data_IF_391046409686
#
_entry.id   IF_391046409686
#
_cell.length_a   1.000
_cell.length_b   1.000
_cell.length_c   1.000
_cell.angle_alpha   90.00
_cell.angle_beta   90.00
_cell.angle_gamma   90.00
#
_symmetry.space_group_name_H-M   'P 1'
#
loop_
_entity.id
_entity.type
_entity.pdbx_description
1 polymer ?
#
# COMPACT_ATOMS: atom_id res chain seq x y z
N UNK A 1 1.15 4.68 -64.13
CA UNK A 1 -0.07 4.84 -65.06
C UNK A 1 -0.91 3.04 -64.90
N UNK A 2 -0.44 2.20 -64.21
CA UNK A 2 -0.53 0.53 -64.62
C UNK A 2 -1.19 -0.14 -63.25
N UNK A 3 -1.05 0.65 -62.03
CA UNK A 3 -1.03 -0.10 -60.61
C UNK A 3 -2.24 -0.45 -60.24
N UNK A 4 -2.90 0.78 -60.42
CA UNK A 4 -4.59 0.32 -60.02
C UNK A 4 -5.17 -0.67 -61.29
N UNK A 5 -5.00 -0.54 -62.65
CA UNK A 5 -5.29 -1.55 -63.63
C UNK A 5 -4.44 -2.88 -63.34
N UNK A 6 -3.27 -3.07 -63.06
CA UNK A 6 -2.91 -4.40 -62.73
C UNK A 6 -3.42 -5.38 -61.43
N UNK A 7 -3.69 -3.96 -60.70
CA UNK A 7 -4.22 -4.80 -59.31
C UNK A 7 -5.79 -5.41 -59.83
N UNK A 8 -6.55 -4.22 -60.15
CA UNK A 8 -7.55 -4.75 -60.83
C UNK A 8 -8.01 -5.90 -61.74
N UNK A 9 -7.00 -6.25 -62.27
CA UNK A 9 -7.00 -7.15 -63.19
C UNK A 9 -6.29 -8.40 -62.63
N UNK A 10 -6.00 -8.41 -61.59
CA UNK A 10 -5.02 -9.62 -60.60
C UNK A 10 -6.80 -10.07 -59.78
N UNK A 11 -7.08 -9.00 -59.70
CA UNK A 11 -8.48 -9.08 -58.84
C UNK A 11 -9.17 -10.18 -59.80
N UNK A 12 -9.38 -9.64 -61.08
CA UNK A 12 -10.46 -9.98 -62.03
C UNK A 12 -9.62 -12.01 -62.38
N UNK A 13 -8.67 -11.48 -62.61
CA UNK A 13 -8.00 -12.70 -62.65
C UNK A 13 -8.09 -14.05 -61.48
N UNK A 14 -7.88 -13.52 -60.43
CA UNK A 14 -8.82 -14.62 -59.36
C UNK A 14 -10.09 -14.99 -59.18
N UNK A 15 -10.70 -14.19 -59.33
CA UNK A 15 -12.47 -13.78 -59.52
C UNK A 15 -12.82 -15.34 -60.64
N UNK A 16 -12.06 -15.37 -61.59
CA UNK A 16 -11.96 -16.30 -62.94
C UNK A 16 -11.55 -17.66 -61.99
N UNK A 17 -10.42 -18.18 -61.31
CA UNK A 17 -9.84 -18.92 -60.92
C UNK A 17 -10.52 -19.24 -59.81
N UNK A 18 -11.16 -18.87 -58.96
CA UNK A 18 -12.33 -18.98 -57.92
C UNK A 18 -13.93 -19.59 -58.58
N UNK A 19 -14.09 -18.74 -59.76
CA UNK A 19 -15.55 -19.51 -60.22
C UNK A 19 -14.82 -20.57 -61.04
N UNK A 20 -14.15 -21.21 -61.69
CA UNK A 20 -13.02 -22.27 -61.89
C UNK A 20 -13.26 -23.47 -60.58
N UNK A 21 -12.70 -23.28 -59.51
CA UNK A 21 -12.36 -23.47 -58.39
C UNK A 21 -13.72 -24.41 -57.96
N UNK A 22 -14.64 -23.46 -57.74
CA UNK A 22 -16.08 -23.00 -57.11
C UNK A 22 -16.97 -24.25 -58.39
N UNK A 23 -16.82 -24.19 -59.66
CA UNK A 23 -17.45 -25.45 -60.47
C UNK A 23 -16.62 -26.51 -60.22
N UNK A 24 -15.64 -26.90 -60.14
CA UNK A 24 -14.83 -28.30 -60.24
C UNK A 24 -14.91 -29.12 -58.86
N UNK A 25 -15.75 -28.01 -57.61
CA UNK A 25 -16.10 -28.55 -56.11
C UNK A 25 -17.39 -29.22 -56.15
N UNK A 26 -17.34 -30.52 -55.71
CA UNK A 26 -18.65 -31.60 -55.57
C UNK A 26 -19.46 -30.87 -54.51
N UNK A 27 -21.04 -30.92 -54.90
CA UNK A 27 -21.99 -30.61 -53.67
C UNK A 27 -21.74 -31.36 -52.76
N UNK A 28 -20.82 -30.71 -51.90
CA UNK A 28 -20.61 -31.25 -50.40
C UNK A 28 -20.23 -30.13 -49.61
N UNK A 29 -20.73 -30.74 -48.08
CA UNK A 29 -20.03 -29.45 -47.33
C UNK A 29 -18.86 -29.14 -46.97
N UNK A 30 -17.48 -29.68 -47.72
CA UNK A 30 -16.31 -29.21 -47.96
C UNK A 30 -16.31 -27.85 -48.78
N UNK A 31 -17.71 -28.09 -49.87
CA UNK A 31 -17.36 -26.77 -50.90
C UNK A 31 -17.72 -25.35 -49.58
N UNK A 32 -18.82 -25.11 -48.88
CA UNK A 32 -19.18 -24.08 -47.86
C UNK A 32 -17.79 -23.26 -47.62
N UNK A 33 -16.82 -24.30 -47.15
CA UNK A 33 -15.81 -23.99 -46.19
C UNK A 33 -15.03 -23.69 -47.28
N UNK A 34 -14.64 -24.62 -48.25
CA UNK A 34 -13.87 -23.63 -49.78
C UNK A 34 -14.44 -22.43 -50.01
N UNK A 35 -15.83 -22.08 -49.99
CA UNK A 35 -16.27 -20.39 -50.40
C UNK A 35 -15.45 -19.79 -49.68
N UNK A 36 -15.65 -19.70 -48.11
CA UNK A 36 -15.28 -19.25 -47.31
C UNK A 36 -14.17 -19.02 -47.23
N UNK A 37 -12.94 -19.89 -47.15
CA UNK A 37 -11.96 -19.30 -47.12
C UNK A 37 -11.47 -18.67 -48.46
N UNK A 38 -11.91 -18.94 -50.01
CA UNK A 38 -11.92 -18.27 -51.28
C UNK A 38 -12.28 -16.61 -50.92
N UNK A 39 -13.44 -16.65 -50.24
CA UNK A 39 -13.94 -15.12 -49.88
C UNK A 39 -12.94 -14.18 -48.68
N UNK A 40 -12.28 -15.21 -48.09
CA UNK A 40 -11.36 -14.52 -47.21
C UNK A 40 -10.26 -14.13 -48.25
N UNK A 41 -9.47 -15.15 -49.25
CA UNK A 41 -8.21 -14.27 -50.05
C UNK A 41 -8.88 -13.37 -50.79
N UNK A 42 -10.02 -13.47 -51.12
CA UNK A 42 -10.70 -12.00 -52.24
C UNK A 42 -10.49 -10.97 -51.23
N UNK A 43 -10.73 -10.83 -50.02
CA UNK A 43 -10.96 -9.32 -49.04
C UNK A 43 -9.23 -9.23 -48.61
N UNK A 44 -8.74 -9.81 -48.90
CA UNK A 44 -7.01 -9.72 -48.38
C UNK A 44 -6.39 -9.26 -49.52
N UNK A 45 -6.64 -9.47 -50.56
CA UNK A 45 -6.14 -9.31 -52.45
C UNK A 45 -6.61 -7.63 -52.32
N UNK A 46 -7.97 -6.91 -52.06
CA UNK A 46 -8.80 -6.07 -51.99
C UNK A 46 -8.37 -4.96 -50.87
N UNK A 47 -7.38 -5.57 -49.64
CA UNK A 47 -7.05 -4.06 -48.81
C UNK A 47 -6.09 -4.55 -48.83
N UNK A 48 -4.54 -5.30 -49.54
CA UNK A 48 -3.42 -5.06 -49.33
C UNK A 48 -3.28 -3.61 -50.06
N UNK A 49 -3.40 -3.15 -51.72
CA UNK A 49 -3.62 -1.69 -51.93
C UNK A 49 -3.92 -0.38 -51.24
N UNK A 50 -5.21 -0.79 -50.23
CA UNK A 50 -5.68 -0.10 -49.80
C UNK A 50 -4.71 0.63 -48.48
N UNK A 51 -4.23 -0.48 -48.05
CA UNK A 51 -2.95 -0.69 -47.47
C UNK A 51 -2.03 0.35 -47.86
N UNK A 52 -1.72 0.76 -48.92
CA UNK A 52 -0.69 1.56 -49.46
C UNK A 52 -1.31 3.04 -50.08
N UNK A 53 -2.53 3.20 -49.93
CA UNK A 53 -3.05 4.15 -49.72
C UNK A 53 -3.28 5.05 -48.76
N UNK A 54 -3.37 4.36 -47.22
CA UNK A 54 -3.63 4.87 -45.99
C UNK A 54 -1.75 5.00 -45.52
N UNK A 55 -0.86 4.48 -46.42
CA UNK A 55 0.57 4.56 -45.63
C UNK A 55 0.91 5.50 -46.03
N UNK A 56 0.80 6.52 -46.63
CA UNK A 56 1.62 7.83 -46.81
C UNK A 56 1.02 8.90 -45.41
N UNK A 57 0.26 8.36 -44.58
CA UNK A 57 0.08 9.01 -43.31
C UNK A 57 -0.16 8.32 -41.98
N UNK A 58 -0.19 6.92 -42.19
CA UNK A 58 -0.30 5.89 -41.67
C UNK A 58 1.37 5.05 -41.58
N UNK A 59 2.12 5.16 -40.82
CA UNK A 59 3.08 4.32 -40.44
C UNK A 59 2.60 3.36 -39.27
N UNK A 60 2.95 1.97 -40.00
CA UNK A 60 1.93 1.18 -38.77
C UNK A 60 3.10 0.55 -38.21
N UNK A 61 4.21 0.99 -38.15
CA UNK A 61 5.91 0.20 -37.77
C UNK A 61 5.56 1.61 -36.31
N UNK A 62 5.08 2.95 -36.79
CA UNK A 62 5.48 4.18 -35.56
C UNK A 62 4.34 3.57 -34.40
N UNK A 63 3.04 3.10 -35.35
CA UNK A 63 2.16 3.17 -33.73
C UNK A 63 2.49 1.57 -33.28
N UNK A 64 2.94 0.86 -33.83
CA UNK A 64 3.68 -0.88 -33.14
C UNK A 64 4.51 -0.63 -32.11
N UNK A 65 5.42 0.63 -32.54
CA UNK A 65 6.59 1.38 -31.23
C UNK A 65 5.70 2.01 -30.39
N UNK A 66 5.07 2.88 -30.84
CA UNK A 66 4.13 3.40 -29.81
C UNK A 66 3.50 2.83 -28.73
N UNK A 67 2.71 1.48 -29.27
CA UNK A 67 2.08 0.90 -28.63
C UNK A 67 3.05 -0.23 -27.68
N UNK A 68 3.98 -1.06 -28.22
CA UNK A 68 5.16 -1.31 -26.78
C UNK A 68 6.12 -0.43 -26.09
N UNK A 69 6.11 1.06 -26.50
CA UNK A 69 6.92 1.19 -25.53
C UNK A 69 5.79 2.03 -24.38
N UNK A 70 4.37 2.17 -24.68
CA UNK A 70 3.15 3.08 -23.37
C UNK A 70 3.24 1.23 -22.87
N UNK A 71 3.07 0.06 -23.35
CA UNK A 71 2.74 -1.06 -22.09
C UNK A 71 4.08 -1.00 -21.50
N UNK A 72 5.32 -1.18 -21.87
CA UNK A 72 6.21 -1.41 -20.96
C UNK A 72 6.36 -0.13 -20.01
N UNK A 73 5.84 0.72 -20.47
CA UNK A 73 5.98 2.07 -19.42
C UNK A 73 4.97 2.11 -18.16
N UNK A 74 4.03 2.15 -18.58
CA UNK A 74 2.68 1.48 -17.93
C UNK A 74 3.06 0.50 -16.59
N UNK A 75 3.65 -0.79 -16.76
CA UNK A 75 3.70 -1.76 -16.14
C UNK A 75 4.71 -1.33 -15.05
N UNK A 76 5.96 -0.81 -15.01
CA UNK A 76 7.15 -0.33 -14.24
C UNK A 76 6.60 0.85 -13.39
N UNK A 77 5.19 2.05 -13.82
CA UNK A 77 4.48 2.65 -13.14
C UNK A 77 3.91 1.92 -12.38
N UNK A 78 3.38 1.12 -12.76
CA UNK A 78 2.28 -0.05 -11.70
C UNK A 78 3.05 -0.74 -10.76
N UNK A 79 4.11 -1.25 -10.76
CA UNK A 79 4.71 -1.92 -10.08
C UNK A 79 4.98 -1.26 -8.56
N UNK A 80 5.90 0.46 -9.74
CA UNK A 80 6.19 1.50 -8.52
C UNK A 80 4.98 1.42 -7.54
N UNK A 81 3.76 1.96 -8.10
CA UNK A 81 2.39 1.85 -7.41
C UNK A 81 1.91 1.17 -6.35
N UNK A 82 2.10 -0.02 -6.97
CA UNK A 82 2.03 -1.37 -5.60
C UNK A 82 3.04 -1.50 -4.93
N UNK A 83 4.13 -1.29 -4.98
CA UNK A 83 5.45 -1.04 -3.84
C UNK A 83 4.71 0.50 -2.97
N UNK A 84 4.25 1.33 -3.24
CA UNK A 84 4.25 2.15 -2.49
C UNK A 84 2.63 1.68 -1.96
N UNK A 85 2.30 1.29 -2.04
CA UNK A 85 1.02 1.01 -1.24
C UNK A 85 1.02 0.00 -0.72
N UNK A 86 1.95 -1.25 -0.39
CA UNK A 86 1.99 -2.42 0.33
C UNK A 86 3.07 -1.78 1.43
N UNK A 87 4.16 -0.55 1.42
CA UNK A 87 4.34 0.34 2.04
C UNK A 87 3.71 0.97 3.13
N UNK A 88 2.69 2.01 2.59
CA UNK A 88 1.79 2.41 3.08
C UNK A 88 0.38 1.21 4.13
N UNK A 89 0.34 0.41 3.33
CA UNK A 89 -0.58 -0.82 4.52
C UNK A 89 0.14 -1.42 4.97
N UNK A 90 1.61 -1.58 5.19
CA UNK A 90 2.53 -2.18 5.97
C UNK A 90 2.38 -1.30 7.31
N UNK A 91 2.75 -0.20 7.31
CA UNK A 91 2.36 0.71 8.17
C UNK A 91 1.43 1.03 9.07
N UNK A 92 0.44 0.98 7.86
CA UNK A 92 -0.96 1.43 8.76
C UNK A 92 -1.18 -0.12 9.71
N UNK A 93 -0.56 -1.25 9.26
CA UNK A 93 -1.14 -2.23 10.04
C UNK A 93 -0.04 -2.26 11.32
N UNK A 94 0.98 -1.88 11.44
CA UNK A 94 2.30 -1.80 12.68
C UNK A 94 1.70 -0.69 13.04
N UNK A 95 0.86 0.37 12.96
CA UNK A 95 0.37 1.18 13.59
C UNK A 95 -0.56 1.11 14.60
N UNK A 96 -1.87 0.23 13.66
CA UNK A 96 -2.81 -0.08 14.50
C UNK A 96 -2.28 -1.33 15.55
N UNK A 97 -1.35 -2.35 15.25
CA UNK A 97 -1.19 -2.92 16.22
C UNK A 97 -0.62 -2.70 17.52
N UNK A 98 0.29 -1.26 16.98
CA UNK A 98 1.39 -1.00 18.33
C UNK A 98 -0.16 -0.37 19.15
N UNK A 99 -1.06 0.77 18.85
CA UNK A 99 -2.10 0.99 19.59
C UNK A 99 -2.91 0.12 19.98
N UNK A 100 -3.00 -0.95 19.57
CA UNK A 100 -4.35 -2.06 20.51
C UNK A 100 -3.41 -2.76 21.67
N UNK A 101 -1.75 -3.16 21.32
CA UNK A 101 -0.56 -3.41 22.82
C UNK A 101 -0.74 -2.83 23.62
N UNK A 102 -0.83 -0.51 23.13
CA UNK A 102 -0.52 0.11 24.10
C UNK A 102 -2.08 0.24 24.94
N UNK A 103 -2.90 0.41 24.43
CA UNK A 103 -4.34 0.50 25.18
C UNK A 103 -4.41 -1.01 25.77
N UNK A 104 -4.28 -2.20 26.06
CA UNK A 104 -4.22 -3.59 26.29
C UNK A 104 -3.18 -3.53 27.66
N UNK A 105 -2.08 -2.97 26.96
CA UNK A 105 -1.12 -2.73 29.19
C UNK A 105 -1.77 -1.68 29.10
N UNK A 106 -2.44 -0.65 29.14
CA UNK A 106 -2.56 -0.05 29.76
C UNK A 106 -4.38 -0.56 30.76
N UNK A 107 -4.87 -1.39 30.04
CA UNK A 107 -5.99 -1.64 30.92
C UNK A 107 -5.78 -2.87 31.94
N UNK A 108 -4.37 -3.57 31.36
CA UNK A 108 -3.99 -4.41 32.28
C UNK A 108 -2.80 -3.76 33.52
N UNK A 109 -2.84 -2.43 33.86
CA UNK A 109 -2.17 -2.08 34.87
C UNK A 109 -2.78 -0.91 35.31
N UNK A 110 -3.69 -0.33 34.60
CA UNK A 110 -4.24 0.65 35.31
C UNK A 110 -5.35 0.50 36.61
N UNK A 111 -6.01 -0.73 36.88
CA UNK A 111 -6.80 -1.15 37.73
C UNK A 111 -5.76 -0.69 39.03
N UNK A 112 -4.23 -1.75 39.22
CA UNK A 112 -3.48 -1.53 39.92
C UNK A 112 -2.45 -0.70 40.27
N UNK A 113 -2.34 0.38 39.47
CA UNK A 113 -1.91 1.69 39.42
C UNK A 113 -2.77 3.00 40.06
N UNK A 114 -4.05 2.46 40.02
CA UNK A 114 -4.36 3.55 40.48
C UNK A 114 -5.15 2.67 42.27
N UNK A 115 -4.78 1.12 42.55
CA UNK A 115 -5.40 1.05 43.82
C UNK A 115 -4.52 0.94 44.44
N UNK A 116 -3.12 1.15 44.14
CA UNK A 116 -1.76 0.68 44.87
C UNK A 116 -1.31 2.43 44.97
N UNK A 117 -1.29 3.14 44.10
CA UNK A 117 -0.49 3.96 43.77
C UNK A 117 -0.74 5.73 43.44
N UNK A 118 -2.54 5.31 43.43
CA UNK A 118 -3.04 6.24 43.61
C UNK A 118 -2.93 7.38 41.87
N UNK A 119 -2.40 7.06 41.14
CA UNK A 119 -1.66 7.27 39.80
C UNK A 119 -3.13 6.91 38.15
N UNK A 120 -2.82 7.99 37.21
CA UNK A 120 -3.55 7.18 36.39
C UNK A 120 -2.61 7.53 35.26
N UNK A 121 -2.82 6.74 34.37
CA UNK A 121 -2.02 6.68 33.03
C UNK A 121 -2.30 7.98 31.88
N UNK A 122 -1.49 8.56 31.86
CA UNK A 122 -2.01 9.51 31.06
C UNK A 122 -1.43 9.48 29.26
N UNK A 123 -0.11 8.45 29.14
CA UNK A 123 -0.27 7.85 27.82
C UNK A 123 0.74 6.70 28.18
N UNK A 124 1.05 5.94 26.82
CA UNK A 124 1.54 4.80 26.81
C UNK A 124 2.32 4.64 25.36
N UNK A 125 3.24 4.54 25.08
CA UNK A 125 4.26 4.23 24.19
C UNK A 125 5.01 2.47 24.31
N UNK A 126 4.91 2.09 22.63
CA UNK A 126 5.49 0.96 23.22
C UNK A 126 6.19 0.79 22.01
N UNK A 127 7.72 1.08 21.92
CA UNK A 127 8.91 0.62 20.90
C UNK A 127 9.11 -0.55 20.69
N UNK A 128 8.93 -1.63 19.50
CA UNK A 128 9.65 -2.49 19.24
C UNK A 128 11.11 -2.12 18.68
N UNK A 129 11.66 -3.81 19.46
CA UNK A 129 13.00 -3.72 19.02
C UNK A 129 13.43 -4.03 17.38
N UNK A 130 12.48 -4.05 16.60
CA UNK A 130 12.17 -4.75 15.00
C UNK A 130 10.84 -3.79 14.26
N UNK A 131 11.19 -3.55 12.97
CA UNK A 131 9.98 -3.24 11.99
C UNK A 131 9.29 -4.37 11.81
N UNK A 132 10.05 -5.49 12.02
CA UNK A 132 9.14 -6.61 11.21
C UNK A 132 7.74 -6.90 12.09
N UNK A 133 6.50 -6.91 11.33
CA UNK A 133 5.41 -6.97 11.67
C UNK A 133 4.97 -8.32 12.67
N UNK A 134 5.77 -9.32 12.59
CA UNK A 134 5.71 -10.60 13.05
C UNK A 134 6.75 -10.61 14.30
N UNK A 135 7.82 -9.17 14.31
CA UNK A 135 8.32 -9.59 15.94
C UNK A 135 8.03 -7.91 16.69
N UNK A 136 6.57 -7.62 16.68
CA UNK A 136 6.35 -6.28 17.10
C UNK A 136 6.30 -6.83 18.80
N UNK A 137 5.73 -7.70 19.26
CA UNK A 137 5.88 -8.37 20.65
C UNK A 137 7.20 -8.51 21.23
N UNK A 138 8.58 -8.01 20.79
CA UNK A 138 9.46 -7.55 21.20
C UNK A 138 10.04 -6.37 21.57
N UNK A 139 9.86 -5.63 22.81
CA UNK A 139 9.80 -4.97 23.13
C UNK A 139 11.33 -3.91 23.17
N UNK A 140 11.57 -2.94 22.52
CA UNK A 140 12.96 -2.08 23.09
C UNK A 140 12.77 -1.37 24.28
N UNK A 141 11.67 -0.54 23.93
CA UNK A 141 11.38 0.61 24.88
C UNK A 141 9.83 0.76 25.66
N UNK A 142 9.36 0.54 26.41
CA UNK A 142 7.94 0.81 27.01
C UNK A 142 7.75 2.47 27.75
N UNK A 143 7.48 3.32 27.22
CA UNK A 143 7.43 4.61 27.87
C UNK A 143 5.92 4.75 29.06
N UNK A 144 5.79 5.17 30.01
CA UNK A 144 4.48 5.48 30.49
C UNK A 144 4.75 6.79 31.46
N UNK A 145 3.70 7.16 30.83
CA UNK A 145 3.72 8.40 31.62
C UNK A 145 2.43 8.21 32.71
N UNK A 146 2.77 9.24 33.84
CA UNK A 146 1.69 9.03 34.94
C UNK A 146 1.62 10.41 35.35
N UNK A 147 0.05 10.55 36.12
CA UNK A 147 -0.92 11.74 36.57
C UNK A 147 -1.47 11.56 38.22
N UNK A 148 -1.47 12.26 38.68
CA UNK A 148 -2.09 11.90 40.26
C UNK A 148 -3.60 11.88 40.06
N UNK A 149 -4.46 11.04 40.19
CA UNK A 149 -5.80 11.11 40.04
C UNK A 149 -6.81 11.68 40.86
N UNK A 150 -6.01 12.98 41.40
CA UNK A 150 -6.85 14.46 42.03
C UNK A 150 -7.04 15.50 41.08
N UNK A 151 -5.99 15.68 40.04
CA UNK A 151 -6.22 16.87 38.99
C UNK A 151 -6.92 16.91 37.61
N UNK A 152 -7.63 15.56 37.51
CA UNK A 152 -8.85 15.84 36.25
C UNK A 152 -9.53 16.82 36.59
N UNK A 153 -9.85 17.81 37.14
CA UNK A 153 -11.04 18.49 36.88
C UNK A 153 -10.41 20.52 37.23
N UNK A 154 -9.35 20.77 36.64
CA UNK A 154 -9.31 22.63 36.88
C UNK A 154 -8.57 22.52 35.63
N UNK A 155 -9.13 22.72 34.59
CA UNK A 155 -9.24 23.55 33.00
C UNK A 155 -9.05 24.76 33.80
N UNK A 156 -8.49 25.43 33.34
CA UNK A 156 -8.32 26.92 33.25
C UNK A 156 -8.23 28.05 34.27
N UNK A 157 -6.92 28.01 34.96
CA UNK A 157 -7.03 29.82 35.46
C UNK A 157 -5.06 29.94 35.20
N UNK A 158 -4.97 30.67 34.54
CA UNK A 158 -3.41 30.94 34.13
C UNK A 158 -3.17 31.97 35.26
N UNK A 159 -2.67 31.37 37.03
CA UNK A 159 -2.39 32.12 37.83
C UNK A 159 -0.25 32.41 37.35
N UNK A 160 -0.36 32.80 38.22
CA UNK A 160 0.99 33.74 37.78
C UNK A 160 2.42 33.04 38.45
N UNK A 161 3.72 33.51 37.41
CA UNK A 161 4.92 32.65 38.16
C UNK A 161 5.30 33.03 39.22
N UNK A 162 5.28 32.93 40.47
CA UNK A 162 6.17 33.38 41.34
C UNK A 162 7.20 32.72 41.86
N UNK A 163 8.20 32.82 41.51
CA UNK A 163 9.95 32.04 41.24
C UNK A 163 10.29 32.08 42.95
N UNK A 164 9.57 30.66 43.52
CA UNK A 164 10.47 30.44 44.51
C UNK A 164 11.35 29.30 44.73
N UNK A 165 12.71 29.59 44.54
CA UNK A 165 13.88 28.86 44.15
C UNK A 165 14.23 28.35 45.73
N UNK A 166 13.48 27.56 46.29
CA UNK A 166 13.67 26.65 47.65
C UNK A 166 13.04 25.28 47.75
N UNK A 167 13.32 24.56 46.66
CA UNK A 167 12.76 22.72 47.15
C UNK A 167 14.03 21.64 46.68
N UNK A 168 14.66 21.31 47.29
CA UNK A 168 15.44 20.16 46.85
C UNK A 168 15.00 18.48 47.31
N UNK A 169 13.76 18.83 48.40
CA UNK A 169 13.12 17.54 48.55
C UNK A 169 11.80 17.29 47.45
N UNK A 170 11.46 17.82 46.68
CA UNK A 170 9.84 17.67 45.87
C UNK A 170 10.98 16.63 44.65
N UNK A 171 11.92 16.70 44.34
CA UNK A 171 12.33 15.62 43.35
C UNK A 171 13.01 14.72 43.60
N UNK A 172 13.35 14.41 45.02
CA UNK A 172 13.90 12.48 45.73
C UNK A 172 12.71 11.84 45.63
N UNK A 173 12.16 12.78 45.90
CA UNK A 173 10.55 11.86 46.46
C UNK A 173 9.76 10.84 45.00
N UNK A 174 9.19 12.03 44.38
CA UNK A 174 9.24 11.77 43.04
C UNK A 174 9.67 10.57 42.15
N UNK A 175 11.33 10.62 42.02
CA UNK A 175 12.32 10.06 42.01
C UNK A 175 12.49 8.33 42.67
N UNK A 176 11.57 8.29 43.75
CA UNK A 176 11.65 7.46 44.75
C UNK A 176 10.20 6.13 44.02
N UNK A 177 9.14 7.32 43.56
CA UNK A 177 7.79 6.71 43.60
C UNK A 177 8.11 5.98 42.22
N UNK A 178 8.91 7.07 41.24
CA UNK A 178 9.21 6.45 40.16
C UNK A 178 9.60 5.05 40.05
N UNK A 179 10.44 5.25 40.90
CA UNK A 179 11.80 3.59 40.77
C UNK A 179 10.76 2.47 41.11
N UNK A 180 9.45 3.05 42.23
CA UNK A 180 8.55 1.43 43.01
C UNK A 180 8.06 1.35 42.00
N UNK A 181 7.66 2.09 41.27
CA UNK A 181 6.30 1.80 39.92
C UNK A 181 7.17 1.05 38.66
N UNK A 182 8.28 1.47 38.44
CA UNK A 182 9.05 1.05 37.57
C UNK A 182 9.33 -0.31 38.07
N UNK A 183 9.50 -0.74 39.31
CA UNK A 183 9.80 -2.23 39.83
C UNK A 183 8.37 -3.22 39.48
N UNK A 184 7.43 -2.18 40.17
CA UNK A 184 6.31 -3.08 40.01
C UNK A 184 5.48 -3.66 38.38
N UNK A 185 5.96 -2.54 37.66
CA UNK A 185 6.15 -2.37 36.74
C UNK A 185 6.33 -4.26 35.88
N UNK A 186 7.69 -3.55 35.72
CA UNK A 186 8.53 -5.13 35.47
C UNK A 186 8.30 -6.28 36.01
N UNK A 187 7.75 -6.71 37.58
CA UNK A 187 7.36 -7.67 37.84
C UNK A 187 5.89 -8.04 37.66
N UNK A 188 5.16 -7.09 36.94
CA UNK A 188 3.62 -7.24 36.36
C UNK A 188 3.64 -7.99 34.95
N UNK A 189 4.41 -6.83 34.18
CA UNK A 189 4.81 -6.98 33.01
C UNK A 189 5.87 -8.58 32.24
N UNK A 190 6.32 -8.83 33.23
CA UNK A 190 7.41 -9.86 33.29
C UNK A 190 8.21 -8.98 32.19
N UNK A 191 8.93 -8.31 32.15
CA UNK A 191 9.45 -7.85 31.29
C UNK A 191 10.90 -6.81 32.26
N UNK A 192 11.88 -6.92 31.66
CA UNK A 192 13.22 -6.10 32.70
C UNK A 192 13.19 -4.91 32.75
N UNK A 193 13.52 -3.98 33.41
CA UNK A 193 13.01 -2.76 34.19
C UNK A 193 13.81 -1.57 33.07
N UNK A 194 15.47 -2.30 32.72
CA UNK A 194 15.89 -1.40 31.41
C UNK A 194 15.09 -1.10 30.47
N UNK A 195 13.82 -1.77 29.74
CA UNK A 195 12.88 -1.28 28.86
C UNK A 195 12.06 -0.39 29.25
N UNK A 196 11.58 -0.30 30.58
CA UNK A 196 10.47 0.29 30.90
C UNK A 196 10.85 1.60 31.89
N UNK A 197 10.15 3.24 31.13
CA UNK A 197 10.37 4.18 31.32
C UNK A 197 9.23 5.12 32.02
N UNK A 198 9.19 5.72 33.04
CA UNK A 198 8.27 5.98 33.70
C UNK A 198 8.23 7.58 33.97
N UNK A 199 7.73 8.33 33.78
CA UNK A 199 7.77 9.73 33.97
C UNK A 199 6.62 10.01 35.13
N UNK A 200 6.68 10.12 36.10
CA UNK A 200 5.29 10.66 37.02
C UNK A 200 5.51 12.26 36.68
N UNK A 201 4.63 12.63 36.16
CA UNK A 201 4.12 14.44 36.27
C UNK A 201 3.73 14.69 37.83
N UNK A 202 4.65 15.02 38.48
CA UNK A 202 4.51 15.56 39.83
C UNK A 202 3.62 16.66 39.64
N UNK A 203 2.07 17.42 39.87
CA UNK A 203 1.72 18.48 40.36
C UNK A 203 2.50 19.68 41.27
N UNK A 204 2.54 20.34 40.88
CA UNK A 204 2.89 21.92 42.21
C UNK A 204 1.76 21.95 42.77
#
# INVERSE_FOLDING_TARGET
>A
MNYFSAWITNIILFLFLAIVVDMLLPNSNMKKYAKFVVGLLLIIIIIHPLMKFFSEDFNVESILREINWEYMTSEKEMEKLIELKKKEIDATQRAYILEQMAVQLQKSVEKELMERFEVTISSIEVIPKSDDPTQLNQWEMISIQLQKANESQAASTIEIVEINTERPLENEVAKTEAMEIQSFLSDYLDVPKDIIHVVVKGGE
#
